data_IF_883930446765
#
_entry.id   IF_883930446765
#
_cell.length_a   1.000
_cell.length_b   1.000
_cell.length_c   1.000
_cell.angle_alpha   90.00
_cell.angle_beta   90.00
_cell.angle_gamma   90.00
#
_symmetry.space_group_name_H-M   'P 1'
#
loop_
_entity.id
_entity.type
_entity.pdbx_description
1 polymer ?
#
# COMPACT_ATOMS: atom_id res chain seq x y z
N UNK A 1 -2.57 -7.65 -1.96
CA UNK A 1 -4.20 -8.78 -0.82
C UNK A 1 -2.89 -10.24 -0.96
N UNK A 2 -2.32 -10.52 -1.69
CA UNK A 2 -1.62 -12.30 -1.13
C UNK A 2 -0.50 -11.98 0.63
N UNK A 3 0.04 -10.64 0.12
CA UNK A 3 0.65 -10.67 1.38
C UNK A 3 -0.05 -10.71 2.79
N UNK A 4 -1.44 -10.39 2.85
CA UNK A 4 -2.10 -10.21 3.80
C UNK A 4 -3.10 -11.76 4.28
N UNK A 5 -2.95 -12.31 2.90
CA UNK A 5 -3.47 -14.05 3.18
C UNK A 5 -2.67 -14.69 3.71
N UNK A 6 -0.97 -14.77 3.11
CA UNK A 6 0.17 -15.25 4.01
C UNK A 6 -0.07 -14.85 5.40
N UNK A 7 0.23 -13.36 5.77
CA UNK A 7 -0.03 -12.79 7.11
C UNK A 7 -1.10 -13.85 8.17
N UNK A 8 -2.27 -14.14 7.31
CA UNK A 8 -3.37 -14.14 7.86
C UNK A 8 -3.54 -15.90 8.01
N UNK A 9 -3.27 -16.54 6.97
CA UNK A 9 -2.53 -18.39 6.92
C UNK A 9 -1.68 -18.40 8.43
N UNK A 10 -0.84 -17.21 8.57
CA UNK A 10 0.95 -18.00 9.07
C UNK A 10 0.66 -17.60 11.11
N UNK A 11 -0.53 -16.46 11.40
CA UNK A 11 -0.50 -15.57 12.33
C UNK A 11 -1.43 -16.17 13.14
N UNK A 12 -2.38 -16.87 12.99
CA UNK A 12 -3.22 -17.86 13.71
C UNK A 12 -4.43 -16.55 13.59
N UNK A 13 -4.57 -16.04 12.77
CA UNK A 13 -5.71 -14.85 12.60
C UNK A 13 -7.10 -15.76 12.30
N UNK A 14 -8.05 -15.66 12.76
CA UNK A 14 -9.15 -16.07 12.71
C UNK A 14 -10.66 -15.50 11.78
N UNK A 15 -10.42 -13.73 11.74
CA UNK A 15 -10.89 -12.71 11.19
C UNK A 15 -10.34 -11.75 11.25
N UNK A 16 -10.90 -11.06 9.76
CA UNK A 16 -9.85 -9.83 9.73
C UNK A 16 -11.04 -9.10 8.98
N UNK A 17 -11.16 -7.67 9.26
CA UNK A 17 -12.08 -6.49 8.37
C UNK A 17 -11.46 -5.36 8.72
N UNK A 18 -11.63 -4.15 7.52
CA UNK A 18 -11.16 -3.42 7.30
C UNK A 18 -11.40 -2.11 8.54
N UNK A 19 -11.07 -1.41 8.86
CA UNK A 19 -11.77 -0.26 10.25
C UNK A 19 -12.53 0.55 9.55
N UNK A 20 -13.64 0.72 10.10
CA UNK A 20 -14.50 1.44 9.61
C UNK A 20 -13.95 3.09 9.84
N UNK A 21 -13.29 3.42 10.55
CA UNK A 21 -12.56 4.42 10.83
C UNK A 21 -11.50 4.79 9.63
N UNK A 22 -11.00 4.25 9.64
CA UNK A 22 -9.70 3.76 8.03
C UNK A 22 -10.32 3.97 6.58
N UNK A 23 -11.83 3.53 6.61
CA UNK A 23 -12.33 3.02 5.62
C UNK A 23 -13.21 5.04 5.10
N UNK A 24 -13.71 5.44 6.21
CA UNK A 24 -14.02 7.05 6.47
C UNK A 24 -13.48 7.63 6.34
N UNK A 25 -12.18 7.32 6.99
CA UNK A 25 -10.89 8.77 6.66
C UNK A 25 -10.56 8.55 4.96
N UNK A 26 -10.46 7.35 4.81
CA UNK A 26 -9.91 7.56 3.38
C UNK A 26 -11.08 7.67 1.93
N UNK A 27 -12.14 7.57 2.02
CA UNK A 27 -13.32 8.24 1.47
C UNK A 27 -12.69 9.83 1.70
N UNK A 28 -13.29 10.45 2.87
CA UNK A 28 -13.05 11.93 3.36
C UNK A 28 -11.53 12.63 2.62
N UNK A 29 -10.48 11.81 2.38
CA UNK A 29 -9.41 11.91 1.57
C UNK A 29 -9.57 12.13 0.27
N UNK A 30 -9.88 10.81 -0.52
CA UNK A 30 -10.37 10.56 -1.70
C UNK A 30 -11.48 11.91 -2.25
N UNK A 31 -11.93 12.00 -1.51
CA UNK A 31 -13.45 13.22 -2.34
C UNK A 31 -13.04 14.65 -2.06
N UNK A 32 -11.85 14.70 -1.35
CA UNK A 32 -11.21 16.18 -1.33
C UNK A 32 -10.36 16.09 -2.02
N UNK A 33 -9.47 15.33 -2.42
CA UNK A 33 -8.60 15.05 -3.52
C UNK A 33 -9.34 15.23 -4.62
N UNK A 34 -10.56 14.51 -5.14
CA UNK A 34 -11.35 14.79 -6.26
C UNK A 34 -11.89 15.59 -7.30
N UNK A 35 -12.38 16.85 -6.11
CA UNK A 35 -12.66 18.13 -6.39
C UNK A 35 -11.70 18.73 -7.33
N UNK A 36 -10.71 18.42 -6.94
CA UNK A 36 -9.54 19.46 -7.63
C UNK A 36 -8.79 18.81 -9.03
N UNK A 37 -9.81 17.94 -9.40
CA UNK A 37 -9.54 17.00 -10.83
C UNK A 37 -10.45 17.17 -11.35
N UNK A 38 -10.00 16.89 -12.81
CA UNK A 38 -11.49 16.80 -14.39
C UNK A 38 -12.28 15.86 -14.02
N UNK A 39 -11.95 15.12 -13.15
CA UNK A 39 -13.00 14.19 -12.89
C UNK A 39 -14.04 14.09 -12.36
N UNK A 40 -14.19 15.80 -11.71
CA UNK A 40 -15.08 16.34 -10.41
C UNK A 40 -16.18 17.20 -11.66
N UNK A 41 -15.44 17.74 -12.87
CA UNK A 41 -16.47 18.72 -13.89
C UNK A 41 -18.05 18.19 -14.28
N UNK A 42 -18.92 19.14 -14.14
CA UNK A 42 -20.24 18.81 -14.10
C UNK A 42 -21.04 17.84 -15.84
N UNK A 43 -20.03 16.73 -15.52
CA UNK A 43 -20.83 15.69 -16.56
C UNK A 43 -21.40 14.47 -16.32
N UNK A 44 -21.77 13.80 -16.87
CA UNK A 44 -22.52 12.27 -16.33
C UNK A 44 -21.28 11.47 -16.96
N UNK A 45 -20.78 10.62 -16.26
CA UNK A 45 -19.80 9.22 -15.97
C UNK A 45 -20.09 8.31 -15.32
N UNK A 46 -19.74 7.35 -15.53
CA UNK A 46 -19.52 5.63 -14.63
C UNK A 46 -19.16 6.07 -13.63
N UNK A 47 -17.85 6.97 -13.36
CA UNK A 47 -17.34 7.11 -12.26
C UNK A 47 -18.49 8.11 -11.06
N UNK A 48 -19.07 8.90 -11.65
CA UNK A 48 -20.05 9.18 -10.35
C UNK A 48 -21.81 8.91 -11.07
N UNK A 49 -21.64 7.17 -11.37
CA UNK A 49 -22.73 6.23 -11.29
C UNK A 49 -24.19 7.25 -12.18
N UNK A 50 -23.67 8.11 -12.69
CA UNK A 50 -24.13 8.30 -14.39
C UNK A 50 -25.07 9.58 -13.90
N UNK A 51 -24.29 10.17 -12.48
CA UNK A 51 -25.16 11.51 -12.13
C UNK A 51 -24.14 12.68 -12.54
N UNK A 52 -24.48 13.79 -12.25
CA UNK A 52 -23.63 15.13 -12.89
C UNK A 52 -23.27 15.62 -11.60
N UNK A 53 -23.60 15.93 -10.34
CA UNK A 53 -23.19 16.13 -8.92
C UNK A 53 -23.24 15.03 -8.08
N UNK A 54 -22.62 13.82 -8.53
CA UNK A 54 -22.50 12.90 -6.89
C UNK A 54 -20.93 12.45 -7.31
N UNK A 55 -20.46 12.09 -5.86
CA UNK A 55 -18.88 11.47 -5.51
C UNK A 55 -18.44 10.97 -6.29
N UNK A 56 -17.12 11.02 -6.65
CA UNK A 56 -16.37 9.89 -7.81
C UNK A 56 -16.24 8.79 -6.87
N UNK A 57 -16.60 7.69 -7.35
CA UNK A 57 -16.94 6.10 -6.52
C UNK A 57 -15.60 5.45 -6.92
N UNK A 58 -14.98 5.54 -8.43
CA UNK A 58 -14.26 4.37 -8.81
C UNK A 58 -12.72 4.36 -9.10
N UNK A 59 -12.44 5.90 -8.74
CA UNK A 59 -10.86 5.89 -8.93
C UNK A 59 -10.04 6.31 -7.48
N UNK A 60 -8.94 5.96 -8.11
CA UNK A 60 -7.78 6.63 -6.65
C UNK A 60 -7.62 7.79 -6.95
N UNK A 61 -7.20 8.88 -5.62
CA UNK A 61 -6.45 9.82 -5.65
C UNK A 61 -5.38 10.13 -5.81
N UNK A 62 -4.87 9.77 -6.59
CA UNK A 62 -3.42 10.26 -7.25
C UNK A 62 -3.23 9.05 -8.76
N UNK A 63 -2.11 9.60 -9.08
CA UNK A 63 -1.36 8.63 -10.05
C UNK A 63 -1.50 6.97 -10.03
N UNK A 64 -1.39 6.26 -10.90
CA UNK A 64 -0.93 4.60 -10.94
C UNK A 64 0.39 4.69 -10.01
N UNK A 65 1.60 5.48 -10.47
CA UNK A 65 2.48 5.03 -9.37
C UNK A 65 2.37 5.64 -8.25
N UNK A 66 1.89 6.62 -7.74
CA UNK A 66 1.14 6.91 -5.96
C UNK A 66 0.87 5.32 -5.49
N UNK A 67 -0.45 4.90 -6.12
CA UNK A 67 -1.02 3.78 -5.92
C UNK A 67 -0.24 2.76 -5.62
N UNK A 68 0.92 2.25 -6.25
CA UNK A 68 1.53 1.10 -6.64
C UNK A 68 2.49 1.27 -5.50
N UNK A 69 3.00 2.28 -5.02
CA UNK A 69 3.78 3.16 -3.95
C UNK A 69 3.20 2.88 -2.75
N UNK A 70 2.05 3.40 -2.52
CA UNK A 70 1.00 3.37 -1.76
C UNK A 70 0.52 1.84 -1.23
N UNK A 71 0.24 0.88 -2.13
CA UNK A 71 -0.13 -0.77 -1.65
C UNK A 71 1.07 -1.10 -1.89
N UNK A 72 2.38 -1.09 -2.21
CA UNK A 72 3.40 -2.04 -2.01
C UNK A 72 4.26 -2.61 -0.24
N UNK A 73 3.87 -2.07 0.34
CA UNK A 73 3.54 -2.40 2.24
C UNK A 73 2.48 -2.26 2.46
N UNK A 74 1.95 -3.13 2.92
CA UNK A 74 1.01 -3.67 3.69
C UNK A 74 0.46 -2.72 5.38
N UNK A 75 -0.14 -1.98 5.29
CA UNK A 75 -0.56 -1.23 6.51
C UNK A 75 -1.32 -2.41 7.22
N UNK A 76 -1.04 -3.18 8.18
CA UNK A 76 -2.10 -3.86 9.23
C UNK A 76 -2.87 -3.09 10.46
N UNK A 77 -2.48 -2.08 10.80
CA UNK A 77 -3.53 -1.17 11.73
C UNK A 77 -4.66 -0.37 11.14
N UNK A 78 -4.50 -0.55 9.65
CA UNK A 78 -6.28 0.01 9.45
C UNK A 78 -7.23 -1.27 9.28
N UNK A 79 -6.72 -2.55 9.79
CA UNK A 79 -7.63 -4.11 10.32
C UNK A 79 -8.03 -3.82 11.59
N UNK A 80 -9.17 -4.38 11.61
CA UNK A 80 -9.68 -5.26 12.91
C UNK A 80 -9.27 -6.91 12.95
N UNK A 81 -8.72 -7.22 13.42
CA UNK A 81 -7.84 -8.26 13.59
C UNK A 81 -8.63 -9.69 15.05
N UNK A 82 -9.42 -10.31 14.60
CA UNK A 82 -9.57 -11.81 15.56
C UNK A 82 -8.69 -12.58 15.57
N UNK A 83 -7.98 -13.40 16.83
CA UNK A 83 -7.35 -14.61 16.41
C UNK A 83 -8.19 -15.06 17.16
N UNK A 84 -7.90 -16.61 16.46
CA UNK A 84 -8.38 -18.22 17.42
C UNK A 84 -7.65 -18.88 18.55
N UNK A 85 -8.51 -18.03 19.60
CA UNK A 85 -7.93 -17.94 21.10
C UNK A 85 -6.46 -17.46 21.32
N UNK A 86 -5.34 -18.05 22.06
CA UNK A 86 -3.89 -17.06 22.44
C UNK A 86 -3.17 -16.62 20.85
N UNK A 87 -3.17 -15.29 20.82
CA UNK A 87 -2.44 -14.64 19.23
C UNK A 87 -0.89 -15.29 19.24
N UNK A 88 -0.53 -15.89 20.12
CA UNK A 88 0.70 -16.41 19.92
C UNK A 88 0.51 -18.11 19.67
N UNK A 89 -0.29 -18.38 19.17
CA UNK A 89 -0.55 -20.07 19.35
C UNK A 89 -0.07 -20.42 17.54
N UNK A 90 0.70 -19.23 17.12
CA UNK A 90 1.29 -19.51 15.87
C UNK A 90 2.63 -19.86 16.25
N UNK A 91 3.23 -19.81 16.92
CA UNK A 91 4.55 -20.61 17.49
C UNK A 91 4.50 -22.01 17.98
N UNK A 92 3.40 -22.56 17.44
CA UNK A 92 3.65 -23.94 17.42
C UNK A 92 4.16 -24.61 18.63
N UNK A 93 4.62 -25.54 18.22
CA UNK A 93 6.26 -26.49 19.05
C UNK A 93 7.19 -25.85 19.13
N UNK A 94 7.37 -24.64 18.84
CA UNK A 94 9.19 -23.93 19.19
C UNK A 94 10.04 -24.31 18.25
N UNK A 95 9.57 -25.31 17.37
CA UNK A 95 10.82 -25.57 15.64
C UNK A 95 10.45 -24.46 14.85
N UNK A 96 11.53 -23.99 14.32
CA UNK A 96 11.26 -23.33 12.66
C UNK A 96 11.29 -24.23 11.95
N UNK A 97 11.02 -23.84 10.94
CA UNK A 97 10.82 -24.90 9.75
C UNK A 97 12.19 -24.79 9.27
N UNK A 98 13.26 -24.05 8.87
CA UNK A 98 14.30 -24.57 8.59
C UNK A 98 15.30 -25.87 9.58
N UNK A 99 15.10 -25.90 10.82
CA UNK A 99 15.51 -26.78 11.85
C UNK A 99 14.77 -27.77 11.49
N UNK A 100 13.52 -27.93 10.95
CA UNK A 100 12.87 -29.40 10.03
C UNK A 100 12.73 -29.68 8.77
N UNK A 101 14.60 -28.74 8.13
CA UNK A 101 14.35 -28.72 6.81
C UNK A 101 16.10 -29.74 6.85
N UNK A 102 15.94 -30.85 6.16
CA UNK A 102 17.73 -31.71 6.15
C UNK A 102 18.67 -31.04 5.08
N UNK A 103 17.87 -30.10 4.13
CA UNK A 103 18.05 -29.66 3.02
C UNK A 103 18.72 -27.91 3.18
N UNK A 104 18.10 -27.57 4.44
CA UNK A 104 18.77 -26.32 4.90
C UNK A 104 19.91 -25.72 5.60
N UNK A 105 20.58 -24.65 5.03
CA UNK A 105 21.45 -23.82 5.98
C UNK A 105 20.76 -23.56 7.30
N UNK A 106 21.46 -24.06 8.43
CA UNK A 106 20.80 -23.83 9.73
C UNK A 106 21.23 -22.68 9.70
N UNK A 107 22.54 -21.99 9.31
CA UNK A 107 23.41 -21.09 9.95
C UNK A 107 23.31 -19.87 8.51
N UNK A 108 22.21 -19.78 8.16
CA UNK A 108 22.22 -19.03 7.28
C UNK A 108 22.39 -17.26 7.62
N UNK A 109 22.02 -17.23 8.47
CA UNK A 109 21.91 -15.72 9.12
C UNK A 109 23.93 -15.40 9.44
N UNK A 110 24.58 -16.21 9.46
CA UNK A 110 26.01 -16.26 9.50
C UNK A 110 26.47 -15.53 8.25
N UNK A 111 26.71 -14.10 7.71
CA UNK A 111 27.46 -13.63 6.27
C UNK A 111 28.52 -12.67 6.25
N UNK A 112 29.22 -12.75 5.25
CA UNK A 112 30.21 -12.12 5.22
C UNK A 112 29.69 -10.60 4.56
N UNK A 113 28.34 -10.73 3.93
CA UNK A 113 27.83 -9.22 3.64
C UNK A 113 26.52 -9.51 3.44
N UNK A 114 26.04 -7.99 3.94
CA UNK A 114 24.51 -7.71 3.84
C UNK A 114 23.41 -7.73 2.69
N UNK A 115 23.15 -8.68 2.06
CA UNK A 115 22.44 -8.67 1.01
C UNK A 115 20.70 -8.87 1.41
N UNK A 116 20.25 -7.94 2.18
CA UNK A 116 19.00 -8.19 3.46
C UNK A 116 18.67 -6.70 2.47
N UNK A 117 16.72 -6.86 2.68
CA UNK A 117 16.24 -5.35 1.81
C UNK A 117 16.51 -4.04 2.56
N UNK A 118 16.79 -3.04 1.83
CA UNK A 118 16.98 -1.83 2.42
C UNK A 118 15.77 -1.73 3.60
N UNK A 119 16.04 -1.32 4.75
CA UNK A 119 15.08 -1.03 6.29
C UNK A 119 14.26 0.09 5.57
N UNK A 120 14.58 0.92 4.64
CA UNK A 120 14.11 2.63 4.97
C UNK A 120 13.43 2.51 3.49
N UNK A 121 12.24 2.72 3.22
CA UNK A 121 11.22 2.79 2.23
C UNK A 121 12.08 4.04 1.22
N UNK A 122 12.53 5.03 1.15
CA UNK A 122 13.23 5.98 0.80
C UNK A 122 14.31 4.90 -0.41
N UNK A 123 15.02 4.33 0.14
CA UNK A 123 16.19 3.42 0.00
C UNK A 123 15.81 2.63 -1.17
N UNK A 124 15.00 1.59 -0.31
CA UNK A 124 14.08 0.68 -1.27
C UNK A 124 13.55 1.29 -2.60
N UNK A 125 12.83 2.45 -2.31
CA UNK A 125 12.02 3.07 -3.56
C UNK A 125 13.21 3.62 -4.60
N UNK A 126 14.66 4.11 -4.34
CA UNK A 126 15.35 4.58 -4.88
C UNK A 126 16.24 3.44 -6.12
N UNK A 127 16.60 2.34 -5.31
CA UNK A 127 17.21 1.38 -5.67
C UNK A 127 15.58 0.36 -6.64
N UNK A 128 14.64 0.70 -6.76
CA UNK A 128 13.95 -0.39 -7.56
C UNK A 128 13.30 0.64 -8.76
N UNK A 129 13.53 1.95 -8.49
CA UNK A 129 13.20 3.05 -9.87
C UNK A 129 14.21 3.33 -10.32
N UNK A 130 15.42 2.53 -9.75
CA UNK A 130 16.64 3.50 -10.72
C UNK A 130 17.00 4.48 -10.70
N UNK A 131 16.47 5.36 -9.16
CA UNK A 131 16.29 6.81 -9.38
C UNK A 131 17.74 7.33 -9.57
N UNK A 132 17.85 8.46 -10.35
CA UNK A 132 18.85 9.08 -10.99
C UNK A 132 19.50 8.34 -12.24
N UNK A 133 18.74 7.05 -12.83
CA UNK A 133 19.44 6.25 -14.04
C UNK A 133 18.69 7.36 -15.54
N UNK A 134 18.09 7.62 -15.46
CA UNK A 134 17.56 8.39 -16.48
C UNK A 134 16.93 10.19 -16.44
N UNK A 135 17.20 10.10 -17.40
CA UNK A 135 17.17 12.05 -17.70
C UNK A 135 15.89 12.54 -17.50
N UNK A 136 16.07 13.88 -17.18
CA UNK A 136 14.69 14.30 -16.95
C UNK A 136 13.67 14.42 -17.67
N UNK A 137 12.49 14.83 -18.12
CA UNK A 137 11.55 14.92 -19.16
C UNK A 137 10.60 15.92 -18.80
N UNK A 138 10.32 17.00 -19.17
CA UNK A 138 9.38 18.09 -18.79
C UNK A 138 8.29 17.16 -17.96
N UNK A 139 7.72 17.16 -16.57
CA UNK A 139 6.95 16.90 -15.84
C UNK A 139 5.33 17.16 -16.28
N UNK A 140 4.90 15.96 -15.79
CA UNK A 140 3.54 15.97 -16.14
C UNK A 140 2.19 16.58 -14.70
N UNK A 141 1.81 17.64 -15.51
CA UNK A 141 0.66 17.99 -14.29
C UNK A 141 -0.41 17.21 -14.48
N UNK A 142 -1.20 16.89 -12.96
CA UNK A 142 -2.70 15.97 -12.73
C UNK A 142 -3.39 16.68 -12.36
N UNK A 143 -3.39 18.03 -11.98
CA UNK A 143 -4.46 18.92 -11.20
C UNK A 143 -4.87 19.48 -12.63
N UNK A 144 -4.25 19.50 -13.93
CA UNK A 144 -5.06 20.49 -15.06
C UNK A 144 -4.45 22.03 -14.85
N UNK A 145 -4.31 22.09 -13.76
CA UNK A 145 -3.85 23.24 -13.44
C UNK A 145 -2.66 24.37 -14.22
N UNK A 146 -3.41 24.89 -15.16
CA UNK A 146 -1.81 25.74 -15.64
C UNK A 146 -1.41 26.94 -14.80
N UNK A 147 -0.19 26.37 -14.54
CA UNK A 147 0.46 27.40 -14.44
C UNK A 147 0.13 29.17 -12.98
N UNK A 148 -0.37 28.73 -12.52
CA UNK A 148 -0.80 29.99 -11.03
C UNK A 148 0.68 29.46 -10.08
N UNK A 149 1.53 30.88 -9.77
CA UNK A 149 2.36 30.79 -9.01
C UNK A 149 1.50 30.68 -7.49
N UNK A 150 2.52 29.63 -6.96
CA UNK A 150 1.33 29.39 -5.67
C UNK A 150 2.29 30.03 -4.58
N UNK A 151 2.41 31.49 -4.16
CA UNK A 151 2.86 32.10 -2.85
C UNK A 151 2.48 31.15 -1.78
N UNK A 152 3.61 31.14 -1.07
CA UNK A 152 4.16 30.69 -0.23
C UNK A 152 3.33 31.83 1.13
#
# INVERSE_FOLDING_TARGET
MCKLIDHWQTHNIKTFSPKREAVDDFIAHKDAFMQRTVWNDPCRSWYKSGLINAPITALWPGSTLHYIEALSTLRLEDFDVEYAGNRFAWLGNGYSQTELDDTADWAYYIRERDEGEWLSRGKRRRDLTGSGTVKKVKGVDFSGASGGEAKL
#
